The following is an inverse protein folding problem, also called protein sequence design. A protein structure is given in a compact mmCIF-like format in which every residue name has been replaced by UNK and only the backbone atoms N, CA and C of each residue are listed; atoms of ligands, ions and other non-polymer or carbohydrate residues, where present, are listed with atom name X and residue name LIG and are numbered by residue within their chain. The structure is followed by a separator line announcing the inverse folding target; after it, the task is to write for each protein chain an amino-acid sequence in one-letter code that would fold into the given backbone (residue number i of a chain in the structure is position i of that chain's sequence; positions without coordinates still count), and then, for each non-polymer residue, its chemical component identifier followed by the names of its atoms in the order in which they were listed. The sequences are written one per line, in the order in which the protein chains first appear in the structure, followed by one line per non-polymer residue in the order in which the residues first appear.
data_IF_754390143754
#
_entry.id   IF_754390143754
#
_cell.length_a   1.000
_cell.length_b   1.000
_cell.length_c   1.000
_cell.angle_alpha   90.00
_cell.angle_beta   90.00
_cell.angle_gamma   90.00
#
_symmetry.space_group_name_H-M   'P 1'
#
loop_
_entity.id
_entity.type
_entity.pdbx_description
1 polymer ?
#
# COMPACT_ATOMS: atom_id res chain seq x y z
N UNK A 1 11.29 -3.39 18.62
CA UNK A 1 11.64 -3.79 17.44
C UNK A 1 12.61 -2.79 17.26
N UNK A 2 14.14 -2.53 16.96
CA UNK A 2 15.08 -2.08 16.11
C UNK A 2 15.33 -2.61 14.33
N UNK A 3 15.54 -1.84 14.05
CA UNK A 3 16.00 -2.08 12.40
C UNK A 3 16.84 -1.25 11.85
N UNK A 4 17.84 -1.53 11.37
CA UNK A 4 18.83 -0.50 10.16
C UNK A 4 18.58 -0.80 8.92
N UNK A 5 18.40 0.58 8.00
CA UNK A 5 18.16 0.43 6.41
C UNK A 5 18.93 1.57 6.09
N UNK A 6 18.99 1.15 4.59
CA UNK A 6 19.97 2.24 3.71
C UNK A 6 18.41 2.24 2.82
N UNK A 7 18.12 3.92 2.41
CA UNK A 7 17.01 4.04 1.51
C UNK A 7 17.78 3.86 0.12
N UNK A 8 17.30 3.93 -1.28
CA UNK A 8 17.63 3.58 -2.34
C UNK A 8 16.78 4.77 -3.03
N UNK A 9 17.22 5.50 -4.06
CA UNK A 9 16.43 5.93 -5.21
C UNK A 9 15.62 4.92 -6.09
N UNK A 10 14.35 6.23 -6.44
CA UNK A 10 13.89 4.97 -7.34
C UNK A 10 14.28 5.21 -8.60
N UNK A 11 14.73 6.14 -8.60
CA UNK A 11 16.00 6.21 -10.63
C UNK A 11 16.85 6.87 -10.20
N UNK A 12 17.86 6.76 -11.15
CA UNK A 12 19.23 7.35 -11.43
C UNK A 12 19.69 8.98 -10.93
N UNK A 13 18.76 9.59 -11.24
CA UNK A 13 18.41 10.73 -11.32
C UNK A 13 18.50 11.60 -9.67
N UNK A 14 18.15 10.17 -8.65
CA UNK A 14 18.75 10.23 -7.17
C UNK A 14 18.22 11.43 -6.21
N UNK A 15 16.95 11.85 -6.99
CA UNK A 15 16.94 13.29 -6.03
C UNK A 15 15.62 12.85 -4.80
N UNK A 16 14.86 11.85 -4.86
CA UNK A 16 13.73 11.42 -3.42
C UNK A 16 13.83 9.93 -3.63
N UNK A 17 14.18 9.38 -3.04
CA UNK A 17 14.08 8.43 -2.32
C UNK A 17 12.07 7.76 -1.67
N UNK A 18 11.36 8.54 -2.24
CA UNK A 18 9.66 8.91 -1.68
C UNK A 18 9.08 8.41 -3.33
N UNK A 19 8.33 7.86 -3.25
CA UNK A 19 7.03 7.37 -4.14
C UNK A 19 6.04 7.73 -3.21
N UNK A 20 4.61 8.26 -4.39
CA UNK A 20 3.43 8.54 -3.17
C UNK A 20 3.10 7.55 -4.19
N UNK A 21 2.07 6.77 -3.46
CA UNK A 21 0.98 5.82 -3.64
C UNK A 21 -0.82 6.05 -2.44
N UNK A 22 -1.14 5.77 -4.20
CA UNK A 22 -2.47 6.00 -3.71
C UNK A 22 -3.63 4.98 -2.98
N UNK A 23 -4.05 4.67 -1.55
CA UNK A 23 -4.02 3.38 -1.68
C UNK A 23 -5.71 3.49 -0.73
N UNK A 24 -6.62 2.45 -0.47
CA UNK A 24 -7.77 2.42 0.41
C UNK A 24 -7.79 0.89 0.95
N UNK A 25 -7.71 1.98 2.76
CA UNK A 25 -7.86 0.74 3.54
C UNK A 25 -9.33 0.22 4.40
N UNK A 26 -10.21 -0.21 3.74
CA UNK A 26 -11.25 -1.15 3.76
C UNK A 26 -11.56 -1.76 4.92
N UNK A 27 -12.89 -1.80 5.02
CA UNK A 27 -13.45 -3.16 6.40
C UNK A 27 -13.99 -4.10 5.79
N UNK A 28 -13.21 -5.14 5.59
CA UNK A 28 -13.53 -6.02 4.79
C UNK A 28 -14.28 -7.14 6.49
N UNK A 29 -15.10 -8.96 5.07
CA UNK A 29 -15.18 -9.39 5.88
C UNK A 29 -14.08 -10.49 6.73
N UNK A 30 -14.36 -10.75 7.77
CA UNK A 30 -13.21 -11.58 8.42
C UNK A 30 -12.45 -12.65 7.74
N UNK A 31 -13.26 -13.45 7.01
CA UNK A 31 -13.02 -14.57 6.33
C UNK A 31 -12.07 -14.13 5.35
N UNK A 32 -12.05 -12.93 4.63
CA UNK A 32 -10.68 -12.18 3.91
C UNK A 32 -9.46 -11.52 4.30
N UNK A 33 -9.73 -11.25 5.85
CA UNK A 33 -8.77 -10.64 6.37
C UNK A 33 -9.28 -10.27 7.96
N UNK A 34 -8.78 -11.31 8.63
CA UNK A 34 -8.71 -11.66 10.31
C UNK A 34 -9.09 -10.25 11.03
N UNK A 35 -8.09 -9.57 10.67
CA UNK A 35 -8.18 -8.06 11.44
C UNK A 35 -9.60 -7.46 10.78
N UNK A 36 -9.93 -7.79 9.89
CA UNK A 36 -11.15 -6.93 9.46
C UNK A 36 -11.16 -5.56 8.58
N UNK A 37 -9.54 -5.60 8.83
CA UNK A 37 -9.11 -4.20 7.44
C UNK A 37 -8.19 -5.34 6.09
N UNK A 38 -8.40 -4.44 5.04
CA UNK A 38 -7.25 -4.59 4.10
C UNK A 38 -6.99 -3.43 3.72
N UNK A 39 -5.92 -3.26 3.00
CA UNK A 39 -5.17 -2.16 2.45
C UNK A 39 -6.05 -2.95 0.59
N UNK A 40 -5.97 -1.88 0.07
CA UNK A 40 -5.70 -1.98 -1.93
C UNK A 40 -5.39 -0.83 -2.53
N UNK A 41 -4.73 -0.86 -3.60
CA UNK A 41 -3.99 0.28 -4.14
C UNK A 41 -5.52 0.50 -5.53
N UNK A 42 -5.05 1.75 -5.14
CA UNK A 42 -6.04 2.46 -6.01
C UNK A 42 -5.55 2.29 -7.44
N UNK A 43 -6.62 1.93 -8.30
CA UNK A 43 -6.24 1.68 -9.93
C UNK A 43 -6.48 3.55 -10.42
N UNK A 44 -7.47 4.09 -10.28
CA UNK A 44 -7.50 5.26 -10.52
C UNK A 44 -6.41 6.44 -10.37
N UNK A 45 -5.85 6.62 -9.22
CA UNK A 45 -4.96 7.08 -8.48
C UNK A 45 -3.66 7.21 -8.73
N UNK A 46 -3.42 5.97 -9.31
CA UNK A 46 -2.11 5.31 -9.70
C UNK A 46 -2.14 4.88 -10.73
N UNK A 47 -2.55 5.65 -11.98
CA UNK A 47 -2.48 5.44 -13.14
C UNK A 47 -1.14 5.60 -14.23
N UNK A 48 -0.47 6.70 -13.44
CA UNK A 48 0.75 7.60 -14.29
C UNK A 48 1.51 6.17 -14.15
N UNK A 49 2.13 4.69 -13.24
CA UNK A 49 2.50 4.06 -12.86
C UNK A 49 2.64 3.31 -13.94
N UNK A 50 1.81 3.22 -15.11
CA UNK A 50 1.29 1.88 -16.38
C UNK A 50 0.65 1.16 -15.51
N UNK A 51 0.06 1.03 -14.37
CA UNK A 51 -1.17 -0.24 -13.94
C UNK A 51 -1.98 -0.24 -15.13
N UNK A 52 -2.18 -1.51 -15.72
CA UNK A 52 -2.96 -1.99 -17.09
C UNK A 52 -4.47 -2.68 -16.29
N UNK A 53 -4.21 -2.12 -15.12
CA UNK A 53 -6.09 -2.61 -14.60
C UNK A 53 -6.55 -1.69 -14.62
N UNK A 54 -7.43 -0.92 -15.55
CA UNK A 54 -8.72 -0.71 -16.08
C UNK A 54 -8.88 1.40 -14.80
N UNK A 55 -9.62 1.77 -15.27
CA UNK A 55 -9.60 3.35 -15.35
C UNK A 55 -10.22 3.46 -14.16
N UNK A 56 -11.18 2.38 -13.14
CA UNK A 56 -11.99 2.46 -12.83
C UNK A 56 -11.65 1.99 -11.14
N UNK A 57 -12.47 2.36 -10.23
CA UNK A 57 -11.93 1.78 -8.67
C UNK A 57 -13.41 2.20 -8.01
N UNK A 58 -13.98 1.07 -7.85
CA UNK A 58 -15.19 0.92 -7.16
C UNK A 58 -15.39 1.56 -5.54
N UNK A 59 -14.57 1.35 -4.95
CA UNK A 59 -13.93 2.13 -3.69
C UNK A 59 -14.04 3.78 -3.96
N UNK A 60 -13.61 3.93 -4.83
CA UNK A 60 -14.32 5.85 -5.49
C UNK A 60 -15.13 5.95 -5.71
N UNK A 61 -15.69 4.88 -6.45
CA UNK A 61 -17.13 5.26 -7.09
C UNK A 61 -17.84 5.50 -5.60
N UNK A 62 -17.83 4.51 -4.80
CA UNK A 62 -18.78 4.72 -3.53
C UNK A 62 -18.14 5.90 -2.82
N UNK A 63 -16.95 6.42 -2.95
CA UNK A 63 -16.78 7.28 -1.94
C UNK A 63 -16.96 8.60 -2.42
N UNK A 64 -17.38 8.63 -3.74
CA UNK A 64 -18.03 10.07 -4.91
C UNK A 64 -19.60 10.16 -4.56
N UNK A 65 -20.14 8.61 -4.52
CA UNK A 65 -21.94 8.38 -4.66
C UNK A 65 -22.20 9.07 -2.26
N UNK A 66 -21.65 8.48 -1.75
CA UNK A 66 -21.09 8.95 -0.48
C UNK A 66 -21.54 10.17 -0.64
N UNK A 67 -20.61 11.11 -0.88
CA UNK A 67 -20.17 12.49 -0.86
C UNK A 67 -21.45 13.24 -1.82
N UNK A 68 -22.32 12.80 -2.81
CA UNK A 68 -23.17 13.36 -3.18
C UNK A 68 -24.08 13.40 -2.28
N UNK A 69 -24.54 12.04 -1.62
CA UNK A 69 -25.50 11.81 -0.77
C UNK A 69 -25.49 12.66 0.67
N UNK A 70 -23.93 12.61 0.78
CA UNK A 70 -24.24 13.60 2.52
C UNK A 70 -24.16 15.23 1.86
N UNK A 71 -24.08 15.76 0.80
CA UNK A 71 -24.71 17.13 -0.09
C UNK A 71 -25.80 17.32 0.53
N UNK A 72 -26.37 16.02 -0.43
CA UNK A 72 -28.11 16.12 -0.33
C UNK A 72 -28.88 16.09 0.41
N UNK A 73 -28.16 15.09 1.77
CA UNK A 73 -28.73 15.15 3.12
C UNK A 73 -29.65 16.41 3.83
N UNK A 74 -30.43 16.10 4.31
CA UNK A 74 -31.31 17.22 4.98
C UNK A 74 -31.09 17.59 6.01
N UNK A 75 -30.97 16.15 7.00
CA UNK A 75 -30.56 15.94 8.74
C UNK A 75 -29.25 15.51 8.64
N UNK A 76 -28.79 16.13 10.13
CA UNK A 76 -27.36 15.57 10.77
C UNK A 76 -26.66 14.11 11.00
N UNK A 77 -27.96 13.18 10.90
CA UNK A 77 -27.73 11.74 11.06
C UNK A 77 -26.80 11.26 9.81
N UNK A 78 -28.01 11.49 8.51
CA UNK A 78 -28.04 11.14 7.27
C UNK A 78 -26.92 11.57 6.83
N UNK A 79 -26.27 12.93 7.11
CA UNK A 79 -24.96 13.25 7.05
C UNK A 79 -23.60 12.89 7.33
N UNK A 80 -23.55 12.67 8.58
CA UNK A 80 -22.70 12.08 9.19
C UNK A 80 -22.61 10.46 8.59
N UNK A 81 -23.90 9.87 8.21
CA UNK A 81 -23.61 8.66 7.74
C UNK A 81 -22.84 8.27 6.22
N UNK A 82 -23.43 9.07 5.55
CA UNK A 82 -22.40 9.34 4.42
C UNK A 82 -20.84 9.78 4.46
N UNK A 83 -20.77 10.53 5.42
CA UNK A 83 -19.40 11.36 5.95
C UNK A 83 -18.82 10.21 6.05
N UNK A 84 -18.93 9.23 6.70
CA UNK A 84 -18.45 7.71 7.50
C UNK A 84 -17.96 6.98 6.17
N UNK A 85 -19.19 6.90 4.98
CA UNK A 85 -19.01 5.66 4.24
C UNK A 85 -17.93 6.47 3.42
N UNK A 86 -17.60 7.83 3.05
CA UNK A 86 -16.89 8.56 1.82
C UNK A 86 -15.40 8.70 2.67
N UNK A 87 -15.59 8.94 3.83
CA UNK A 87 -14.08 8.86 4.59
C UNK A 87 -13.74 7.26 4.64
N UNK A 88 -14.16 6.23 4.58
CA UNK A 88 -13.69 5.11 4.69
C UNK A 88 -13.42 4.59 3.21
N UNK A 89 -14.24 4.88 2.61
CA UNK A 89 -13.68 4.85 0.92
C UNK A 89 -13.07 5.27 0.05
N UNK A 90 -13.13 6.48 0.68
CA UNK A 90 -11.68 7.34 -0.44
C UNK A 90 -10.47 6.95 -0.31
N UNK A 91 -9.89 6.89 -1.22
CA UNK A 91 -8.45 7.00 -1.53
C UNK A 91 -7.63 7.50 -0.47
N UNK A 92 -6.12 7.12 0.12
CA UNK A 92 -5.36 7.92 1.22
C UNK A 92 -4.42 7.79 0.41
N UNK A 93 -3.24 8.50 0.65
CA UNK A 93 -2.02 8.86 0.05
C UNK A 93 -0.85 8.16 0.87
N UNK A 94 -0.31 7.49 0.59
CA UNK A 94 0.76 6.87 1.38
C UNK A 94 2.20 7.10 0.77
N UNK A 95 3.45 7.45 1.29
CA UNK A 95 4.49 6.76 0.91
C UNK A 95 4.75 5.67 1.10
N UNK A 96 5.93 5.61 -0.15
CA UNK A 96 6.63 4.35 -0.17
C UNK A 96 8.25 4.55 -0.48
N UNK A 97 9.37 3.69 0.09
CA UNK A 97 10.45 3.89 -0.50
C UNK A 97 11.10 2.59 -1.00
N UNK A 98 12.29 2.15 -1.49
CA UNK A 98 12.82 1.05 -1.58
C UNK A 98 14.10 1.45 -1.02
N UNK A 99 14.66 0.08 -0.04
CA UNK A 99 15.32 0.06 1.06
C UNK A 99 16.26 -0.98 0.88
N UNK A 100 17.42 -1.34 1.71
CA UNK A 100 17.79 -2.68 2.04
C UNK A 100 17.87 -2.40 3.23
N UNK A 101 17.77 -3.34 4.06
CA UNK A 101 17.49 -4.11 5.54
C UNK A 101 19.07 -4.04 5.75
N UNK A 102 19.99 -3.80 6.81
CA UNK A 102 20.95 -3.84 7.08
C UNK A 102 21.46 -5.05 7.94
N UNK A 103 21.65 -6.09 7.94
CA UNK A 103 21.92 -7.22 8.29
C UNK A 103 21.08 -8.36 7.90
N UNK A 104 20.27 -8.02 7.10
CA UNK A 104 19.89 -8.66 6.06
C UNK A 104 19.35 -8.35 4.42
N UNK A 105 20.92 -8.24 3.83
CA UNK A 105 21.00 -7.71 3.01
C UNK A 105 20.73 -8.34 1.77
N UNK A 106 20.80 -10.29 2.31
CA UNK A 106 20.18 -11.58 1.25
C UNK A 106 19.10 -11.38 1.22
N UNK A 107 18.00 -10.95 1.67
CA UNK A 107 17.15 -10.67 1.19
C UNK A 107 16.49 -9.71 0.12
N UNK A 108 17.76 -9.13 -0.41
CA UNK A 108 17.43 -7.71 -1.23
C UNK A 108 16.80 -6.28 -1.16
N UNK A 109 16.03 -6.07 -2.68
CA UNK A 109 15.51 -5.19 -2.21
C UNK A 109 14.23 -5.03 -1.63
N UNK A 110 13.27 -4.50 -0.62
CA UNK A 110 12.18 -4.41 -0.14
C UNK A 110 11.89 -2.86 -0.17
N UNK A 111 10.43 -2.57 0.06
CA UNK A 111 9.50 -1.99 -0.23
C UNK A 111 8.90 -1.58 1.48
N UNK A 112 8.95 -0.47 1.92
CA UNK A 112 8.58 0.19 2.93
C UNK A 112 7.15 1.48 2.89
N UNK A 113 6.41 0.72 3.05
CA UNK A 113 5.15 1.81 3.00
C UNK A 113 4.52 2.62 4.14
N UNK A 114 3.84 3.62 3.92
CA UNK A 114 3.99 4.18 5.46
C UNK A 114 3.16 5.63 5.02
N UNK A 115 2.01 6.09 6.04
CA UNK A 115 1.07 7.11 5.81
C UNK A 115 1.83 8.56 5.85
N UNK A 116 1.19 9.49 5.02
CA UNK A 116 1.44 10.38 4.62
C UNK A 116 0.84 11.48 5.49
N UNK A 117 1.69 12.24 6.80
CA UNK A 117 1.51 12.85 8.16
C UNK A 117 0.93 14.12 7.08
N UNK A 118 -0.25 14.97 7.40
CA UNK A 118 -0.31 16.01 7.32
C UNK A 118 0.07 17.40 8.18
N UNK A 119 0.75 16.55 9.22
CA UNK A 119 0.33 17.32 10.36
C UNK A 119 2.10 17.65 10.66
N UNK A 120 3.14 17.20 9.59
CA UNK A 120 4.23 17.32 8.95
C UNK A 120 4.95 16.32 10.26
N UNK A 121 4.54 15.67 11.06
CA UNK A 121 5.04 14.91 12.06
C UNK A 121 5.30 13.52 11.42
N UNK A 122 5.38 13.02 10.21
CA UNK A 122 4.95 11.74 9.35
C UNK A 122 6.66 11.01 9.74
N UNK A 123 6.58 9.75 9.04
CA UNK A 123 7.70 9.13 8.90
C UNK A 123 8.86 10.01 7.88
N UNK A 124 7.87 10.25 6.70
CA UNK A 124 8.81 11.19 5.46
C UNK A 124 9.40 12.96 6.20
N UNK A 125 8.61 13.27 7.17
CA UNK A 125 9.13 14.11 7.65
C UNK A 125 9.84 14.16 8.77
N UNK A 126 10.14 13.54 9.18
CA UNK A 126 11.20 12.76 10.33
C UNK A 126 12.77 12.32 9.17
N UNK A 127 12.78 11.65 8.23
CA UNK A 127 14.25 11.43 7.15
C UNK A 127 14.15 12.48 6.46
N UNK A 128 13.03 13.62 6.15
CA UNK A 128 13.75 14.40 5.61
C UNK A 128 14.29 15.90 6.29
N UNK A 129 14.32 15.87 7.52
CA UNK A 129 14.51 16.65 8.47
C UNK A 129 16.27 15.97 8.73
N UNK A 130 16.39 15.09 9.00
CA UNK A 130 17.55 14.58 9.26
C UNK A 130 18.67 15.16 8.02
N UNK A 131 17.78 14.35 6.91
CA UNK A 131 18.47 14.96 5.05
C UNK A 131 18.80 16.64 5.43
N UNK A 132 17.55 17.25 5.13
CA UNK A 132 17.82 18.70 6.08
C UNK A 132 18.89 18.66 6.39
N UNK A 133 19.20 19.33 7.75
CA UNK A 133 20.20 19.34 9.13
C UNK A 133 21.46 18.69 8.56
N UNK A 134 21.65 17.57 7.96
CA UNK A 134 23.07 17.18 7.44
C UNK A 134 23.59 17.81 6.37
N UNK A 135 22.50 17.98 5.07
CA UNK A 135 22.85 19.05 4.01
C UNK A 135 23.17 20.33 5.01
N UNK A 136 22.41 21.16 5.73
CA UNK A 136 22.79 22.39 6.21
C UNK A 136 24.26 22.16 7.04
N UNK A 137 24.51 21.24 8.16
CA UNK A 137 25.76 21.46 8.22
C UNK A 137 27.16 20.81 7.61
N UNK A 138 26.62 20.12 6.45
CA UNK A 138 27.74 20.60 5.29
C UNK A 138 27.81 21.50 4.18
N UNK A 139 27.08 21.70 4.09
CA UNK A 139 27.07 23.39 3.33
C UNK A 139 27.66 24.68 4.03
N UNK A 140 27.65 24.24 5.81
CA UNK A 140 28.24 25.47 6.36
C UNK A 140 29.88 25.27 6.51
N UNK A 141 30.36 23.77 5.86
CA UNK A 141 31.42 23.70 5.60
C UNK A 141 32.19 23.79 4.42
N UNK A 142 31.71 24.06 3.40
CA UNK A 142 31.33 24.71 2.10
C UNK A 142 31.18 22.84 1.25
N UNK A 143 30.71 22.42 1.42
CA UNK A 143 30.46 20.43 0.86
C UNK A 143 29.21 20.73 0.60
N UNK A 144 28.62 19.81 -0.88
CA UNK A 144 27.26 19.49 -0.44
C UNK A 144 27.05 17.78 -0.31
N UNK A 145 25.91 17.37 0.32
CA UNK A 145 25.68 16.11 0.91
C UNK A 145 24.55 15.93 0.79
N UNK A 146 23.90 14.99 0.80
CA UNK A 146 22.63 14.16 0.70
C UNK A 146 23.12 12.91 1.95
N UNK A 147 21.66 12.50 2.77
CA UNK A 147 22.25 10.99 3.44
C UNK A 147 21.66 9.84 2.17
N UNK A 148 20.95 9.96 1.29
CA UNK A 148 20.68 9.72 -0.01
C UNK A 148 21.84 8.70 -1.14
N UNK A 149 22.84 9.33 -0.88
CA UNK A 149 24.41 9.12 -1.66
C UNK A 149 24.37 7.79 -1.50
N UNK A 150 25.14 7.49 -2.62
CA UNK A 150 25.02 5.89 -2.58
C UNK A 150 26.61 5.56 -1.96
N UNK A 151 27.43 6.79 -2.52
CA UNK A 151 28.80 6.03 -2.06
C UNK A 151 29.11 7.00 -0.59
N UNK A 152 28.43 7.29 0.13
CA UNK A 152 28.56 8.34 1.35
C UNK A 152 27.43 8.57 1.88
N UNK A 153 26.52 8.25 1.71
CA UNK A 153 25.00 8.20 2.34
C UNK A 153 24.99 7.48 3.94
N UNK A 154 24.16 7.71 4.64
CA UNK A 154 23.54 7.34 5.98
C UNK A 154 22.56 6.49 6.02
N UNK A 155 23.05 5.29 6.67
CA UNK A 155 21.56 4.38 7.24
C UNK A 155 20.77 4.81 8.07
N UNK A 156 19.49 4.53 8.23
CA UNK A 156 18.84 5.16 9.02
C UNK A 156 18.16 3.98 10.08
N UNK A 157 18.05 4.15 11.72
CA UNK A 157 17.96 3.51 12.22
C UNK A 157 16.49 3.87 12.75
N UNK A 158 15.53 2.25 12.50
CA UNK A 158 14.16 2.58 12.68
C UNK A 158 13.75 1.91 14.26
N UNK A 159 13.02 2.55 15.15
CA UNK A 159 12.89 1.84 16.51
C UNK A 159 11.10 1.57 16.46
N UNK A 160 10.63 0.81 16.98
CA UNK A 160 9.24 0.72 17.00
C UNK A 160 9.26 -0.27 18.08
N UNK A 161 8.18 1.08 19.01
CA UNK A 161 7.43 1.07 20.32
C UNK A 161 6.57 1.08 20.48
N UNK A 162 5.70 0.60 21.20
CA UNK A 162 4.38 0.96 21.87
C UNK A 162 4.18 1.11 22.98
N UNK A 163 3.46 2.27 22.97
CA UNK A 163 2.90 2.99 23.60
C UNK A 163 2.27 3.05 24.85
N UNK A 164 2.17 3.47 25.94
CA UNK A 164 0.92 2.68 26.57
C UNK A 164 -0.48 2.59 26.67
N UNK A 165 -0.75 3.29 25.46
CA UNK A 165 -2.43 3.65 25.02
C UNK A 165 -2.22 2.84 23.58
N UNK A 166 -1.51 1.71 23.50
CA UNK A 166 -1.30 0.68 22.75
C UNK A 166 -0.78 1.58 21.16
N UNK A 167 -0.88 2.65 21.21
CA UNK A 167 -0.10 2.69 19.77
C UNK A 167 1.15 2.71 19.26
N UNK A 168 1.65 2.75 18.31
CA UNK A 168 2.82 2.63 17.37
C UNK A 168 3.90 3.55 17.63
N UNK A 169 4.81 4.10 18.02
CA UNK A 169 5.34 4.83 17.78
C UNK A 169 6.92 4.57 16.94
N UNK A 170 7.33 5.73 16.24
CA UNK A 170 8.11 5.21 15.16
C UNK A 170 8.85 6.63 15.50
N UNK A 171 10.30 6.09 16.14
CA UNK A 171 11.50 6.91 16.06
C UNK A 171 12.48 6.42 14.80
N UNK A 172 12.99 7.93 14.02
CA UNK A 172 13.68 7.62 13.13
C UNK A 172 15.31 8.45 13.84
N UNK A 173 16.57 7.56 14.00
CA UNK A 173 17.79 8.75 13.78
C UNK A 173 18.50 8.10 12.39
N UNK A 174 19.71 8.42 12.32
CA UNK A 174 21.09 8.60 11.06
C UNK A 174 22.00 7.64 12.59
N UNK A 175 22.83 6.54 11.46
CA UNK A 175 23.58 6.09 12.51
C UNK A 175 24.89 7.15 12.77
N UNK A 176 25.13 8.42 12.03
CA UNK A 176 25.92 9.91 12.24
C UNK A 176 27.05 9.08 10.96
N UNK A 177 27.26 7.98 10.98
CA UNK A 177 28.53 7.55 9.91
C UNK A 177 28.32 7.06 8.52
N UNK A 178 28.36 8.30 7.59
CA UNK A 178 28.61 8.34 5.96
C UNK A 178 29.20 6.70 5.60
N UNK A 179 28.98 5.79 4.40
CA UNK A 179 28.83 4.93 4.52
C UNK A 179 28.64 4.57 3.27
N UNK A 180 29.36 3.49 2.22
CA UNK A 180 28.94 3.20 1.03
C UNK A 180 28.06 2.50 1.31
N UNK A 181 26.64 2.01 0.25
CA UNK A 181 25.59 0.91 -0.15
C UNK A 181 26.01 -0.06 0.19
N UNK A 182 27.10 -0.39 -0.08
CA UNK A 182 27.94 -2.00 -0.39
C UNK A 182 29.37 -1.59 -0.48
N UNK A 183 30.10 -2.38 -0.27
CA UNK A 183 31.57 -2.33 -0.96
C UNK A 183 31.82 -2.98 -1.75
N UNK A 184 30.53 -3.93 -2.21
CA UNK A 184 30.68 -5.44 -3.57
C UNK A 184 29.61 -4.65 -4.37
N UNK A 185 30.93 -4.06 -5.60
CA UNK A 185 29.91 -3.03 -6.39
C UNK A 185 28.60 -3.63 -7.46
N UNK A 186 29.10 -4.89 -7.73
CA UNK A 186 28.26 -6.03 -8.66
C UNK A 186 26.57 -6.32 -7.82
N UNK A 187 26.64 -6.26 -6.52
CA UNK A 187 26.09 -6.35 -5.83
C UNK A 187 25.31 -5.30 -5.84
N UNK A 188 25.68 -3.75 -5.43
CA UNK A 188 25.21 -2.55 -5.21
C UNK A 188 24.66 -1.99 -6.75
N UNK A 189 25.09 -2.09 -7.56
CA UNK A 189 24.33 -2.28 -9.20
C UNK A 189 23.41 -2.89 -9.18
N UNK A 190 22.75 -4.07 -8.82
CA UNK A 190 22.07 -5.06 -8.65
C UNK A 190 21.03 -4.50 -7.91
N UNK A 191 20.90 -4.04 -6.55
CA UNK A 191 20.08 -3.42 -6.31
C UNK A 191 19.55 -2.45 -6.57
N UNK A 192 20.48 -1.39 -7.59
CA UNK A 192 20.18 -0.14 -8.00
C UNK A 192 18.99 -0.67 -8.92
N UNK A 193 19.36 -1.38 -9.76
CA UNK A 193 18.59 -1.94 -11.15
C UNK A 193 18.12 -2.96 -10.62
N UNK A 194 17.70 -3.16 -9.89
CA UNK A 194 16.51 -4.27 -9.29
C UNK A 194 14.72 -3.99 -10.32
N UNK A 195 14.37 -4.89 -11.05
CA UNK A 195 13.59 -4.72 -12.01
C UNK A 195 12.41 -4.16 -10.79
N UNK A 196 12.28 -5.05 -9.88
CA UNK A 196 10.93 -5.27 -9.14
C UNK A 196 10.45 -3.81 -8.58
N UNK A 197 9.21 -3.83 -8.75
CA UNK A 197 8.21 -2.48 -9.23
C UNK A 197 7.47 -2.48 -7.44
N UNK A 198 7.41 -1.38 -7.17
CA UNK A 198 6.43 -1.21 -5.60
C UNK A 198 4.91 -2.01 -5.99
N UNK A 199 4.42 -1.98 -7.31
CA UNK A 199 3.00 -2.52 -7.52
C UNK A 199 3.56 -4.33 -7.70
N UNK A 200 4.54 -4.65 -7.54
CA UNK A 200 4.98 -6.38 -7.71
C UNK A 200 4.23 -6.93 -6.24
N UNK A 201 4.66 -5.95 -5.66
CA UNK A 201 4.38 -6.60 -3.60
C UNK A 201 3.18 -5.52 -3.53
N UNK A 202 2.95 -4.46 -3.65
CA UNK A 202 1.61 -3.82 -3.35
C UNK A 202 0.43 -3.78 -5.05
N UNK A 203 0.13 -5.16 -5.13
CA UNK A 203 -0.76 -5.64 -6.57
C UNK A 203 -1.92 -4.83 -6.06
N UNK A 204 -2.65 -4.39 -7.48
CA UNK A 204 -3.74 -3.87 -7.93
C UNK A 204 -4.60 -4.97 -8.03
N UNK A 205 -5.61 -4.86 -7.48
CA UNK A 205 -7.11 -6.54 -7.69
C UNK A 205 -7.37 -5.89 -8.48
N UNK A 206 -8.26 -6.96 -9.57
CA UNK A 206 -8.56 -6.46 -10.57
C UNK A 206 -10.60 -6.31 -9.86
N UNK A 207 -11.17 -5.02 -10.95
CA UNK A 207 -12.30 -4.28 -10.80
C UNK A 207 -13.29 -5.47 -9.98
N UNK A 208 -13.69 -6.02 -10.50
CA UNK A 208 -14.80 -7.39 -9.75
C UNK A 208 -14.50 -7.96 -8.72
N UNK A 209 -13.07 -8.16 -8.66
CA UNK A 209 -12.63 -8.29 -7.05
C UNK A 209 -13.03 -7.20 -6.07
N UNK A 210 -12.93 -5.92 -6.21
CA UNK A 210 -12.70 -5.36 -5.35
C UNK A 210 -13.83 -4.61 -5.64
N UNK A 211 -14.77 -4.63 -6.70
CA UNK A 211 -16.42 -4.60 -6.36
C UNK A 211 -17.46 -5.15 -5.38
N UNK A 212 -17.07 -6.58 -5.56
CA UNK A 212 -17.68 -7.78 -4.41
C UNK A 212 -17.18 -7.46 -3.20
N UNK A 213 -15.60 -6.52 -2.76
CA UNK A 213 -15.53 -6.20 -1.65
C UNK A 213 -16.09 -5.27 -0.97
N UNK A 214 -16.25 -4.08 -1.90
CA UNK A 214 -16.92 -3.03 -1.35
C UNK A 214 -18.21 -3.43 -1.07
N UNK A 215 -19.15 -4.11 -1.96
CA UNK A 215 -20.09 -4.82 -0.64
C UNK A 215 -20.42 -5.02 -0.21
N UNK A 216 -18.92 -5.70 0.33
CA UNK A 216 -18.65 -6.70 1.45
C UNK A 216 -18.95 -7.93 1.26
N UNK A 217 -18.70 -8.49 0.27
CA UNK A 217 -18.91 -9.77 0.17
C UNK A 217 -17.92 -10.09 -0.06
N UNK A 218 -17.32 -11.82 0.07
CA UNK A 218 -15.97 -12.67 -0.28
C UNK A 218 -15.55 -12.84 -1.94
N UNK A 219 -14.72 -12.21 -2.29
CA UNK A 219 -14.30 -12.79 -3.78
C UNK A 219 -13.57 -13.86 -3.77
N UNK A 220 -14.43 -14.73 -4.43
CA UNK A 220 -13.79 -16.12 -5.34
C UNK A 220 -13.65 -16.11 -6.63
N UNK A 221 -12.16 -17.03 -7.58
CA UNK A 221 -12.39 -16.50 -9.00
C UNK A 221 -13.12 -17.49 -9.51
N UNK A 222 -13.94 -17.51 -10.42
CA UNK A 222 -14.69 -18.16 -11.40
C UNK A 222 -14.12 -19.07 -12.53
N UNK A 223 -12.74 -19.74 -11.93
CA UNK A 223 -12.75 -20.63 -13.60
C UNK A 223 -13.02 -20.68 -15.18
N UNK A 224 -14.55 -20.89 -14.72
CA UNK A 224 -15.78 -21.01 -15.79
C UNK A 224 -16.02 -19.48 -16.72
N UNK A 225 -16.37 -18.81 -15.90
CA UNK A 225 -16.72 -17.27 -16.25
C UNK A 225 -15.28 -16.42 -16.71
N UNK A 226 -13.99 -17.17 -15.76
CA UNK A 226 -12.75 -16.46 -15.95
C UNK A 226 -13.22 -14.76 -15.13
N UNK A 227 -13.51 -14.71 -13.97
CA UNK A 227 -13.47 -13.66 -13.01
C UNK A 227 -13.65 -13.68 -11.68
N UNK A 228 -13.64 -12.86 -10.84
CA UNK A 228 -14.40 -12.81 -9.79
C UNK A 228 -16.01 -12.72 -9.43
N UNK A 229 -16.49 -13.65 -8.76
CA UNK A 229 -17.92 -13.40 -8.15
C UNK A 229 -17.72 -13.88 -6.60
N UNK A 230 -19.10 -13.61 -6.34
CA UNK A 230 -19.19 -13.24 -4.48
C UNK A 230 -19.54 -15.13 -3.95
N UNK A 231 -18.91 -15.32 -3.07
CA UNK A 231 -18.87 -16.74 -2.42
C UNK A 231 -20.67 -17.21 -2.16
N UNK A 232 -20.67 -16.40 -1.94
CA UNK A 232 -22.51 -16.46 -1.65
C UNK A 232 -23.24 -16.71 -3.00
N UNK A 233 -22.53 -15.84 -4.03
CA UNK A 233 -23.36 -16.22 -5.34
C UNK A 233 -23.26 -17.52 -6.35
N UNK A 234 -22.10 -18.02 -5.84
CA UNK A 234 -20.89 -19.37 -6.40
C UNK A 234 -21.55 -20.27 -5.61
N UNK A 235 -21.80 -20.62 -4.48
CA UNK A 235 -22.17 -21.36 -3.45
C UNK A 235 -24.00 -21.90 -3.91
N UNK A 236 -24.80 -20.20 -4.04
CA UNK A 236 -26.05 -21.05 -4.68
C UNK A 236 -26.00 -21.30 -6.12
N UNK A 237 -25.29 -20.85 -6.78
CA UNK A 237 -25.29 -21.47 -8.01
C UNK A 237 -25.09 -22.89 -8.04
N UNK A 238 -23.88 -23.17 -7.44
CA UNK A 238 -23.62 -25.26 -7.18
C UNK A 238 -24.84 -25.85 -6.75
N UNK A 239 -25.42 -25.35 -5.55
CA UNK A 239 -26.67 -25.52 -4.99
C UNK A 239 -27.76 -26.24 -6.13
N UNK A 240 -28.19 -25.01 -7.06
CA UNK A 240 -28.84 -24.71 -7.88
C UNK A 240 -28.64 -26.39 -8.91
N UNK A 241 -27.51 -25.81 -9.35
CA UNK A 241 -26.71 -26.73 -10.59
C UNK A 241 -27.10 -28.14 -10.10
N UNK A 242 -26.63 -28.50 -8.58
CA UNK A 242 -26.70 -29.86 -8.61
C UNK A 242 -27.89 -30.53 -7.99
N UNK A 243 -29.41 -29.69 -7.71
CA UNK A 243 -30.42 -29.70 -7.43
C UNK A 243 -30.91 -30.50 -9.07
N UNK A 244 -30.57 -29.34 -10.31
CA UNK A 244 -31.14 -29.33 -11.32
C UNK A 244 -30.87 -31.13 -11.91
N UNK A 245 -29.11 -31.50 -11.57
CA UNK A 245 -29.27 -32.69 -11.85
C UNK A 245 -30.06 -33.93 -11.42
N UNK A 246 -29.91 -33.55 -9.89
CA UNK A 246 -30.76 -34.57 -9.17
C UNK A 246 -32.20 -34.75 -9.87
N UNK A 247 -32.98 -33.65 -10.17
CA UNK A 247 -34.51 -33.99 -10.66
C UNK A 247 -33.96 -34.23 -12.16
N UNK A 248 -33.11 -34.15 -12.97
CA UNK A 248 -32.80 -34.97 -14.33
C UNK A 248 -32.30 -36.71 -14.07
N UNK A 249 -31.82 -36.67 -12.79
CA UNK A 249 -31.47 -38.46 -13.00
C UNK A 249 -32.50 -38.90 -12.59
N UNK A 250 -33.48 -38.08 -11.75
CA UNK A 250 -34.91 -38.85 -11.40
C UNK A 250 -36.02 -38.88 -12.36
N UNK A 251 -35.92 -38.05 -13.72
CA UNK A 251 -36.58 -37.92 -14.60
C UNK A 251 -36.75 -38.84 -15.82
N UNK A 252 -35.22 -39.60 -15.85
CA UNK A 252 -35.00 -40.31 -16.80
C UNK A 252 -35.55 -42.02 -16.50
N UNK A 253 -36.98 -42.62 -17.26
CA UNK A 253 -37.57 -43.67 -17.32
C UNK A 253 -35.95 -44.68 -17.40
N UNK A 254 -36.53 -45.89 -16.05
CA UNK A 254 -35.33 -47.06 -16.62
C UNK A 254 -35.94 -47.72 -18.01
#
# INVERSE_FOLDING_TARGET
KTLAIRLLPFSTDGLTPFKKVSIHTIIVNKELAPSGWKTFVCPTHNKKEGHAMGDKCPFCATAAKAREMKFSAQDEATRKKYGDVEFMHRAKDMWIVRCIERGHEEDGVKFWLFNSSKKKDGVQDKIMNIASLRAQSAARKGNKYSIFDLNNGLDLIITLSRTSDNKTSIQILDDGVPSKLTDDVELGEKWINDPKKWYDVYTVKPYDYMEIVAMGGVPVFDKEQNRYVDKLEAEKAKEEAEQERIKESLAKPT
#
